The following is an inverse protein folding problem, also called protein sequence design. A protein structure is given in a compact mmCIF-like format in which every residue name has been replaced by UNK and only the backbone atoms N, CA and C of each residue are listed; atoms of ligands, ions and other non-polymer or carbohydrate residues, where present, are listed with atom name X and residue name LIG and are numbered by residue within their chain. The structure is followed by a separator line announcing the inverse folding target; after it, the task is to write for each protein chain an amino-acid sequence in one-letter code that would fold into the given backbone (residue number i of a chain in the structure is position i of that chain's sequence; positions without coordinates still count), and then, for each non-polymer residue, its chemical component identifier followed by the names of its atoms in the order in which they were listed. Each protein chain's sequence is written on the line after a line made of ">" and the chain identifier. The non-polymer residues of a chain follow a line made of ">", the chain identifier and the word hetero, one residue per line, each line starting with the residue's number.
data_IF_888617169695
#
_entry.id   IF_888617169695
#
_cell.length_a   1.000
_cell.length_b   1.000
_cell.length_c   1.000
_cell.angle_alpha   90.00
_cell.angle_beta   90.00
_cell.angle_gamma   90.00
#
_symmetry.space_group_name_H-M   'P 1'
#
loop_
_entity.id
_entity.type
_entity.pdbx_description
1 polymer ?
#
# COMPACT_ATOMS: atom_id res chain seq x y z
N UNK A 1 10.76 10.50 6.91
CA UNK A 1 10.83 10.49 5.39
C UNK A 1 9.59 9.75 5.43
N UNK A 2 8.80 10.25 4.51
CA UNK A 2 7.18 10.02 3.69
C UNK A 2 6.02 10.44 4.61
N UNK A 3 4.65 10.83 4.53
CA UNK A 3 3.59 11.19 4.79
C UNK A 3 3.07 9.87 5.51
N UNK A 4 2.37 9.96 6.84
CA UNK A 4 1.62 8.65 7.25
C UNK A 4 0.04 9.98 7.50
N UNK A 5 -0.66 9.44 6.75
CA UNK A 5 -2.16 9.61 7.42
C UNK A 5 -2.53 10.08 8.46
N UNK A 6 -3.36 10.78 8.88
CA UNK A 6 -3.62 11.47 10.16
C UNK A 6 -4.29 9.76 11.28
N UNK A 7 -4.93 9.17 10.36
CA UNK A 7 -6.07 8.20 10.73
C UNK A 7 -5.20 6.40 10.51
N UNK A 8 -3.69 7.11 9.99
CA UNK A 8 -2.93 5.91 9.80
C UNK A 8 -1.85 5.62 10.62
N UNK A 9 -1.77 4.41 11.50
CA UNK A 9 -0.96 3.63 12.42
C UNK A 9 0.25 2.99 11.60
N UNK A 10 1.52 3.14 12.63
CA UNK A 10 2.51 2.40 11.85
C UNK A 10 3.89 2.94 11.74
N UNK A 11 4.53 2.64 11.04
CA UNK A 11 6.03 3.05 10.35
C UNK A 11 6.03 5.03 10.20
N UNK A 12 7.03 5.74 10.86
CA UNK A 12 6.75 6.96 9.92
C UNK A 12 8.81 7.15 10.31
N UNK A 13 9.48 6.97 9.35
CA UNK A 13 10.89 7.20 9.67
C UNK A 13 11.02 8.47 9.12
N UNK A 14 12.15 9.38 10.11
CA UNK A 14 12.12 10.53 10.30
C UNK A 14 14.15 10.72 10.32
N UNK A 15 14.54 11.37 9.65
CA UNK A 15 16.27 11.96 9.12
C UNK A 15 16.10 13.18 8.70
N UNK A 16 17.46 13.74 9.06
CA UNK A 16 18.16 14.74 8.50
C UNK A 16 19.09 14.74 7.81
N UNK A 17 19.45 13.38 6.83
CA UNK A 17 19.39 12.94 5.83
C UNK A 17 19.04 13.30 4.22
N UNK A 18 19.19 14.26 3.54
CA UNK A 18 18.91 14.48 2.49
C UNK A 18 19.21 13.39 1.45
N UNK A 19 19.69 12.78 0.97
CA UNK A 19 20.49 11.80 0.64
C UNK A 19 19.50 10.43 0.70
N UNK A 20 19.36 10.32 1.76
CA UNK A 20 18.05 8.88 1.92
C UNK A 20 17.19 9.38 2.17
N UNK A 21 16.48 10.55 2.36
CA UNK A 21 15.07 10.97 2.29
C UNK A 21 14.83 10.75 0.72
N UNK A 22 15.49 11.66 -0.43
CA UNK A 22 15.46 11.42 -1.36
C UNK A 22 15.42 9.71 -2.19
N UNK A 23 16.24 8.86 -1.37
CA UNK A 23 16.59 7.57 -2.39
C UNK A 23 15.04 6.71 -1.88
N UNK A 24 14.55 7.27 -0.76
CA UNK A 24 13.09 6.73 -0.28
C UNK A 24 11.74 6.68 -0.76
N UNK A 25 12.05 8.28 -1.08
CA UNK A 25 11.19 9.09 -2.06
C UNK A 25 10.63 9.01 -3.20
N UNK A 26 11.74 9.31 -3.84
CA UNK A 26 11.77 9.46 -5.42
C UNK A 26 10.95 8.05 -6.09
N UNK A 27 9.97 8.75 -6.61
CA UNK A 27 8.92 7.41 -7.72
C UNK A 27 9.83 6.61 -8.11
N UNK A 28 11.29 7.12 -8.87
CA UNK A 28 11.70 5.64 -10.01
C UNK A 28 12.26 5.05 -8.96
N UNK A 29 12.23 4.58 -7.68
CA UNK A 29 13.26 4.02 -7.04
C UNK A 29 12.56 2.86 -6.28
N UNK A 30 10.92 2.86 -6.84
CA UNK A 30 9.82 2.04 -6.32
C UNK A 30 9.98 1.19 -5.28
N UNK A 31 10.55 1.71 -4.10
CA UNK A 31 10.64 1.09 -2.92
C UNK A 31 9.43 0.86 -2.43
N UNK A 32 9.39 -0.60 -2.08
CA UNK A 32 8.40 -1.21 -1.44
C UNK A 32 7.78 -0.73 0.41
N UNK A 33 6.62 -0.53 0.34
CA UNK A 33 5.98 -0.60 1.63
C UNK A 33 4.74 -1.62 1.56
N UNK A 34 4.95 -2.08 2.92
CA UNK A 34 4.03 -3.11 3.17
C UNK A 34 2.87 -2.10 4.56
N UNK A 35 1.57 -2.79 4.38
CA UNK A 35 0.80 -2.12 5.13
C UNK A 35 -0.07 -3.61 5.35
N UNK A 36 -0.73 -3.19 6.51
CA UNK A 36 -1.52 -4.13 7.69
C UNK A 36 -2.69 -3.71 7.20
N UNK A 37 -4.20 -4.09 6.66
CA UNK A 37 -5.07 -3.55 6.15
C UNK A 37 -6.29 -4.39 7.27
N UNK A 38 -7.32 -3.79 7.72
CA UNK A 38 -8.85 -4.46 8.08
C UNK A 38 -9.90 -3.86 7.06
N UNK A 39 -10.32 -4.71 6.44
CA UNK A 39 -11.36 -4.90 5.91
C UNK A 39 -12.87 -5.25 6.10
N UNK A 40 -13.72 -4.58 5.65
CA UNK A 40 -15.04 -4.96 6.02
C UNK A 40 -15.26 -5.96 4.45
N UNK A 41 -16.05 -7.33 4.97
CA UNK A 41 -16.12 -8.37 3.98
C UNK A 41 -15.06 -9.64 4.08
N UNK A 42 -15.27 -10.66 2.82
CA UNK A 42 -14.13 -11.64 2.78
C UNK A 42 -13.56 -11.07 1.94
N UNK A 43 -12.13 -10.72 1.60
CA UNK A 43 -11.20 -10.72 0.94
C UNK A 43 -10.98 -12.25 0.02
N UNK A 44 -11.01 -12.58 -1.01
CA UNK A 44 -11.03 -13.83 -2.31
C UNK A 44 -9.88 -13.81 -3.09
N UNK A 45 -9.32 -14.75 -3.54
CA UNK A 45 -8.55 -15.22 -4.03
C UNK A 45 -8.45 -13.94 -5.73
N UNK A 46 -9.31 -13.94 -5.97
CA UNK A 46 -9.69 -12.85 -7.28
C UNK A 46 -9.35 -11.78 -7.21
N UNK A 47 -9.24 -11.38 -5.40
CA UNK A 47 -8.66 -10.14 -5.03
C UNK A 47 -7.27 -9.89 -5.37
N UNK A 48 -6.31 -11.02 -4.57
CA UNK A 48 -4.99 -11.09 -5.02
C UNK A 48 -4.51 -11.24 -6.41
N UNK A 49 -5.39 -11.58 -7.52
CA UNK A 49 -5.19 -11.54 -8.82
C UNK A 49 -5.21 -10.17 -9.19
N UNK A 50 -6.37 -9.26 -8.64
CA UNK A 50 -6.24 -7.72 -9.26
C UNK A 50 -5.64 -6.89 -8.63
N UNK A 51 -5.23 -7.08 -7.55
CA UNK A 51 -3.81 -5.88 -7.20
C UNK A 51 -2.34 -6.50 -7.87
N UNK A 52 -2.40 -7.66 -7.94
CA UNK A 52 -1.31 -8.17 -9.26
C UNK A 52 -1.14 -8.09 -10.37
N UNK A 53 -2.49 -7.73 -10.84
CA UNK A 53 -2.68 -7.07 -12.11
C UNK A 53 -2.60 -5.48 -12.20
N UNK A 54 -2.63 -4.37 -10.78
CA UNK A 54 -2.94 -3.01 -10.95
C UNK A 54 -4.43 -3.03 -11.35
N UNK A 55 -4.81 -2.29 -10.48
CA UNK A 55 -6.47 -1.99 -10.33
C UNK A 55 -6.71 -0.48 -10.83
N UNK A 56 -7.77 0.05 -11.84
CA UNK A 56 -7.83 0.83 -12.36
C UNK A 56 -9.37 1.45 -11.46
N UNK A 57 -8.57 2.75 -11.05
CA UNK A 57 -9.21 4.12 -10.36
C UNK A 57 -9.82 5.00 -11.27
N UNK A 58 -10.28 5.94 -10.53
CA UNK A 58 -11.02 6.84 -11.26
C UNK A 58 -10.33 7.88 -12.30
N UNK A 59 -8.62 8.14 -11.66
CA UNK A 59 -8.17 9.39 -11.86
C UNK A 59 -6.91 8.37 -12.57
N UNK A 60 -6.60 7.42 -11.93
CA UNK A 60 -4.82 6.27 -12.82
C UNK A 60 -5.11 5.07 -12.58
N UNK A 61 -3.77 3.86 -13.05
CA UNK A 61 -4.31 2.57 -12.83
C UNK A 61 -3.27 2.37 -12.17
N UNK A 62 -3.20 1.45 -11.15
CA UNK A 62 -2.41 1.48 -10.13
C UNK A 62 -0.82 0.31 -10.85
N UNK A 63 -0.02 0.76 -10.11
CA UNK A 63 0.99 -0.42 -10.42
C UNK A 63 0.60 -1.95 -10.03
N UNK A 64 1.23 -2.63 -10.24
CA UNK A 64 0.73 -4.37 -9.72
C UNK A 64 1.83 -3.95 -7.97
N UNK A 65 0.75 -5.14 -7.70
CA UNK A 65 0.95 -4.68 -5.87
C UNK A 65 0.78 -6.46 -5.57
N UNK A 66 1.40 -6.52 -4.44
CA UNK A 66 1.11 -8.26 -3.49
C UNK A 66 0.06 -7.45 -2.22
N UNK A 67 -1.22 -8.55 -2.43
CA UNK A 67 -1.37 -8.76 -1.31
C UNK A 67 -1.78 -10.45 -0.86
N UNK A 68 -1.39 -10.38 0.32
CA UNK A 68 -1.43 -11.34 1.50
C UNK A 68 -2.69 -11.75 1.88
N UNK A 69 -3.35 -12.20 2.00
CA UNK A 69 -4.88 -12.77 3.08
C UNK A 69 -4.13 -13.50 4.33
N UNK A 70 -4.42 -13.10 5.51
CA UNK A 70 -3.81 -13.19 6.95
C UNK A 70 -4.72 -13.96 7.55
N UNK A 71 -5.70 -13.62 7.28
CA UNK A 71 -7.51 -13.94 7.74
C UNK A 71 -8.82 -13.20 6.97
N UNK A 72 -9.62 -15.06 6.31
CA UNK A 72 -10.61 -14.27 5.80
C UNK A 72 -11.89 -14.12 6.37
N UNK A 73 -12.65 -13.10 6.50
CA UNK A 73 -13.80 -13.54 7.45
C UNK A 73 -14.53 -12.34 7.07
N UNK A 74 -16.13 -12.24 8.13
CA UNK A 74 -16.43 -10.95 8.17
C UNK A 74 -15.82 -9.79 8.20
N UNK A 75 -14.67 -9.90 8.73
CA UNK A 75 -13.57 -8.94 8.85
C UNK A 75 -12.07 -9.07 8.15
N UNK A 76 -12.07 -8.91 7.29
CA UNK A 76 -10.41 -9.38 6.23
C UNK A 76 -9.15 -9.12 7.29
N UNK A 77 -8.30 -9.74 7.38
CA UNK A 77 -7.04 -8.95 7.58
C UNK A 77 -5.61 -9.32 6.45
N UNK A 78 -5.59 -7.94 6.12
CA UNK A 78 -4.65 -8.64 4.59
C UNK A 78 -2.92 -7.68 5.09
N UNK A 79 -2.13 -8.15 4.29
CA UNK A 79 -1.04 -7.61 3.79
C UNK A 79 -1.20 -7.16 2.50
N UNK A 80 -1.09 -5.90 2.50
CA UNK A 80 -0.44 -5.21 1.08
C UNK A 80 1.09 -4.31 0.74
N UNK A 81 1.27 -5.13 -0.11
CA UNK A 81 2.86 -4.23 -0.19
C UNK A 81 2.58 -3.33 -2.11
N UNK A 82 2.83 -2.19 -1.53
CA UNK A 82 2.94 -0.93 -3.17
C UNK A 82 4.48 -0.47 -3.24
N UNK A 83 4.66 -0.23 -4.21
CA UNK A 83 5.92 0.56 -4.58
C UNK A 83 5.61 2.05 -4.80
N UNK A 84 4.72 2.55 -4.96
CA UNK A 84 4.07 3.75 -5.09
C UNK A 84 3.60 4.20 -3.68
N UNK A 85 2.94 5.82 -3.84
CA UNK A 85 2.12 6.35 -2.78
C UNK A 85 1.06 7.36 -2.97
N UNK A 86 0.40 6.96 -4.04
CA UNK A 86 -0.90 8.15 -4.25
C UNK A 86 -2.04 8.47 -3.23
N UNK A 87 -2.50 8.96 -3.22
CA UNK A 87 -3.30 9.78 -1.98
C UNK A 87 -4.32 8.67 -1.86
N UNK A 88 -4.22 8.50 -0.62
CA UNK A 88 -4.90 7.73 0.20
C UNK A 88 -5.43 6.07 -0.27
N UNK A 89 -3.97 5.63 -1.36
CA UNK A 89 -3.81 4.38 -2.31
C UNK A 89 -4.46 2.86 -1.91
N UNK A 90 -4.03 3.05 -0.40
CA UNK A 90 -4.56 1.58 -0.09
C UNK A 90 -6.06 1.38 0.96
N UNK A 91 -6.76 2.79 0.66
CA UNK A 91 -7.72 2.81 1.14
C UNK A 91 -9.08 3.00 -0.07
N UNK A 92 -8.58 3.22 -0.81
CA UNK A 92 -9.49 3.27 -2.49
C UNK A 92 -9.59 2.16 -2.92
#
# INVERSE_FOLDING_TARGET
>A
VGRMDRDAQGLLLLTDDGQLAHSLLAPKKQVPKTYLALIRGCVAREDIEAFARGIVLSDFTTLPARLDILAAAEQSKVEVTICEGKFHQVKR
#
